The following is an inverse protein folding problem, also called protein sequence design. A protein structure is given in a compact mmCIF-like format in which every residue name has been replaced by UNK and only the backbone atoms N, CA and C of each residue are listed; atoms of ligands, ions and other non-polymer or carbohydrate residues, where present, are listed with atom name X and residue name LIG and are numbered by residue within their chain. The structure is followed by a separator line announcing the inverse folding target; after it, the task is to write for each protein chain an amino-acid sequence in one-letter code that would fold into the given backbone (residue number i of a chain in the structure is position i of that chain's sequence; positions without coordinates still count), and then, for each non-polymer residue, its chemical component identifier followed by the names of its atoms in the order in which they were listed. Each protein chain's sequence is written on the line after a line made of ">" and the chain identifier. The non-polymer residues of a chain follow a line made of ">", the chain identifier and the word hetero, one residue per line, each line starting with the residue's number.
data_IF_089844488289
#
_entry.id   IF_089844488289
#
_cell.length_a   1.000
_cell.length_b   1.000
_cell.length_c   1.000
_cell.angle_alpha   90.00
_cell.angle_beta   90.00
_cell.angle_gamma   90.00
#
_symmetry.space_group_name_H-M   'P 1'
#
loop_
_entity.id
_entity.type
_entity.pdbx_description
1 polymer ?
#
# COMPACT_ATOMS: atom_id res chain seq x y z
N UNK A 1 -36.30 39.39 -37.91
CA UNK A 1 -36.04 38.40 -36.94
C UNK A 1 -35.78 36.78 -37.14
N UNK A 2 -34.62 36.59 -37.40
CA UNK A 2 -34.11 36.02 -36.00
C UNK A 2 -32.69 36.30 -36.27
N UNK A 3 -31.82 36.32 -35.04
CA UNK A 3 -30.28 36.65 -34.77
C UNK A 3 -29.68 35.38 -34.40
N UNK A 4 -28.15 35.60 -35.01
CA UNK A 4 -27.11 34.98 -35.26
C UNK A 4 -26.73 34.48 -33.79
N UNK A 5 -26.22 33.88 -33.09
CA UNK A 5 -25.02 32.96 -32.38
C UNK A 5 -24.06 31.75 -32.84
N UNK A 6 -22.99 31.99 -33.01
CA UNK A 6 -21.67 31.51 -32.60
C UNK A 6 -21.42 30.12 -32.22
N UNK A 7 -20.46 29.58 -32.86
CA UNK A 7 -19.25 28.82 -32.33
C UNK A 7 -19.12 27.97 -30.89
N UNK A 8 -19.01 27.20 -31.18
CA UNK A 8 -17.74 26.14 -30.73
C UNK A 8 -17.70 24.59 -30.75
N UNK A 9 -16.79 24.00 -31.08
CA UNK A 9 -16.98 22.33 -31.01
C UNK A 9 -15.83 22.19 -29.61
N UNK A 10 -16.33 21.42 -28.73
CA UNK A 10 -15.96 21.42 -27.71
C UNK A 10 -14.80 20.36 -27.55
N UNK A 11 -13.59 20.18 -27.89
CA UNK A 11 -12.74 19.24 -27.50
C UNK A 11 -12.65 18.41 -26.26
N UNK A 12 -13.41 17.33 -25.61
CA UNK A 12 -13.31 17.04 -24.35
C UNK A 12 -11.75 16.58 -24.03
N UNK A 13 -11.58 17.15 -23.07
CA UNK A 13 -10.05 17.67 -22.72
C UNK A 13 -9.27 16.77 -22.62
N UNK A 14 -8.48 16.36 -22.88
CA UNK A 14 -6.95 15.83 -22.83
C UNK A 14 -6.31 15.91 -21.19
N UNK A 15 -6.80 15.79 -20.07
CA UNK A 15 -6.05 15.29 -19.11
C UNK A 15 -4.97 15.22 -18.99
N UNK A 16 -4.17 16.44 -19.63
CA UNK A 16 -2.76 16.29 -19.34
C UNK A 16 -1.83 16.51 -17.80
N UNK A 17 -2.15 15.21 -17.03
CA UNK A 17 -1.37 15.46 -15.87
C UNK A 17 -1.29 13.95 -14.88
N UNK A 18 -0.66 12.92 -15.97
CA UNK A 18 -0.34 11.90 -14.81
C UNK A 18 0.89 12.63 -15.14
N UNK A 19 0.89 13.02 -13.80
CA UNK A 19 1.83 12.43 -12.46
C UNK A 19 1.84 10.81 -12.41
N UNK A 20 3.43 10.38 -12.49
CA UNK A 20 3.17 9.00 -12.72
C UNK A 20 2.45 8.42 -11.14
N UNK A 21 1.03 8.14 -11.44
CA UNK A 21 0.44 8.02 -10.18
C UNK A 21 0.33 6.04 -10.36
N UNK A 22 1.14 5.80 -9.12
CA UNK A 22 1.46 4.41 -8.48
C UNK A 22 -0.10 3.85 -8.66
N UNK A 23 -0.77 2.73 -8.28
CA UNK A 23 -1.78 1.80 -7.79
C UNK A 23 -1.37 1.56 -6.45
N UNK A 24 -2.41 1.83 -5.42
CA UNK A 24 -2.16 1.64 -3.83
C UNK A 24 -1.49 -0.02 -3.90
N UNK A 25 -2.23 -0.95 -4.70
CA UNK A 25 -1.58 -2.09 -5.14
C UNK A 25 -0.42 -2.34 -5.33
N UNK A 26 0.43 -1.68 -6.10
CA UNK A 26 1.75 -1.65 -6.65
C UNK A 26 2.92 -1.09 -5.15
N UNK A 27 2.21 0.08 -5.17
CA UNK A 27 2.62 0.51 -3.47
C UNK A 27 2.98 -1.03 -2.66
N UNK A 28 1.96 -1.26 -1.92
CA UNK A 28 1.77 -2.30 -0.79
C UNK A 28 2.48 -3.47 -1.13
N UNK A 29 2.47 -3.84 -2.87
CA UNK A 29 3.44 -4.85 -3.10
C UNK A 29 5.04 -4.64 -3.30
N UNK A 30 5.35 -3.32 -3.40
CA UNK A 30 6.91 -3.08 -3.46
C UNK A 30 6.88 -3.14 -1.73
N UNK A 31 6.48 -2.25 -0.88
CA UNK A 31 6.55 -2.76 0.49
C UNK A 31 6.82 -4.42 1.09
N UNK A 32 5.88 -5.52 0.73
CA UNK A 32 5.91 -6.76 0.60
C UNK A 32 7.11 -7.08 0.02
N UNK A 33 7.76 -6.87 -0.94
CA UNK A 33 9.40 -7.26 -1.82
C UNK A 33 10.68 -6.40 -0.68
N UNK A 34 10.28 -5.20 -0.06
CA UNK A 34 11.41 -4.70 0.78
C UNK A 34 11.98 -5.46 2.02
N UNK A 35 10.76 -5.81 2.72
CA UNK A 35 10.43 -6.51 4.16
C UNK A 35 10.77 -8.36 3.68
N UNK A 36 10.23 -9.22 2.49
CA UNK A 36 11.17 -9.97 2.04
C UNK A 36 12.41 -9.99 1.81
N UNK A 37 12.99 -8.95 0.94
CA UNK A 37 14.71 -8.52 1.21
C UNK A 37 15.54 -8.52 2.45
N UNK A 38 14.57 -7.37 3.33
CA UNK A 38 15.27 -7.84 4.77
C UNK A 38 15.26 -8.99 5.36
N UNK A 39 14.73 -9.93 5.41
CA UNK A 39 14.45 -11.09 5.87
C UNK A 39 15.32 -12.18 5.27
N UNK A 40 15.50 -12.05 3.42
CA UNK A 40 16.46 -12.28 3.28
C UNK A 40 17.96 -11.98 3.65
N UNK A 41 18.08 -10.90 3.70
CA UNK A 41 19.56 -10.31 4.44
C UNK A 41 20.08 -11.01 5.62
N UNK A 42 18.97 -10.65 6.61
CA UNK A 42 18.76 -11.17 7.98
C UNK A 42 19.38 -12.87 7.86
N UNK A 43 18.71 -13.31 6.98
CA UNK A 43 19.20 -14.66 7.17
C UNK A 43 20.63 -14.90 6.63
N UNK A 44 21.28 -13.88 6.26
CA UNK A 44 22.88 -14.25 5.77
C UNK A 44 23.68 -13.35 6.76
N UNK A 45 23.11 -12.35 7.74
CA UNK A 45 24.25 -11.85 8.52
C UNK A 45 24.67 -13.19 9.51
N UNK A 46 26.03 -12.97 9.91
CA UNK A 46 26.66 -13.99 10.85
C UNK A 46 26.58 -13.14 12.25
N UNK A 47 26.92 -11.61 11.86
CA UNK A 47 26.85 -10.70 13.48
C UNK A 47 25.53 -10.68 14.26
N UNK A 48 25.61 -10.57 15.33
CA UNK A 48 24.13 -10.46 15.63
C UNK A 48 24.01 -8.75 16.66
N UNK A 49 24.58 -8.40 15.95
CA UNK A 49 24.28 -6.59 15.99
C UNK A 49 23.66 -6.27 14.79
N UNK A 50 24.44 -6.58 13.83
CA UNK A 50 23.65 -6.67 12.66
C UNK A 50 22.75 -7.27 12.15
N UNK A 51 22.42 -7.91 13.00
CA UNK A 51 20.81 -8.98 12.91
C UNK A 51 20.23 -8.18 13.68
N UNK A 52 20.47 -7.41 15.06
CA UNK A 52 19.36 -7.00 15.45
C UNK A 52 18.93 -5.74 14.52
N UNK A 53 19.98 -5.01 14.44
CA UNK A 53 19.40 -3.63 13.25
C UNK A 53 18.61 -4.29 12.23
N UNK A 54 18.70 -4.78 11.74
CA UNK A 54 17.76 -5.77 10.65
C UNK A 54 16.65 -5.47 10.84
N UNK A 55 16.70 -6.96 12.02
CA UNK A 55 15.38 -7.30 12.78
C UNK A 55 14.63 -5.89 13.12
N UNK A 56 15.14 -4.97 13.37
CA UNK A 56 13.71 -3.58 13.76
C UNK A 56 13.63 -3.14 12.41
N UNK A 57 14.46 -3.11 11.33
CA UNK A 57 13.86 -2.06 10.44
C UNK A 57 12.69 -3.16 9.74
N UNK A 58 12.70 -4.40 9.81
CA UNK A 58 12.12 -5.88 9.47
C UNK A 58 10.36 -4.79 10.81
N UNK A 59 10.61 -5.02 11.87
CA UNK A 59 9.46 -4.67 12.60
C UNK A 59 9.19 -3.67 12.28
N UNK A 60 9.67 -2.09 12.13
CA UNK A 60 9.06 -1.11 12.13
C UNK A 60 8.23 -1.06 10.34
N UNK A 61 8.61 -1.85 9.23
CA UNK A 61 8.42 -1.68 7.94
C UNK A 61 7.26 -2.19 8.13
N UNK A 62 7.18 -3.53 8.92
CA UNK A 62 5.25 -4.62 9.18
C UNK A 62 4.87 -3.54 9.87
N UNK A 63 5.23 -2.72 10.84
CA UNK A 63 4.29 -1.76 11.56
C UNK A 63 3.36 -1.18 10.70
N UNK A 64 4.35 0.15 9.96
CA UNK A 64 4.06 0.66 8.75
C UNK A 64 2.94 0.32 8.29
N UNK A 65 3.73 -0.70 7.18
CA UNK A 65 2.60 -1.31 6.69
C UNK A 65 1.01 -1.50 6.48
N UNK A 66 0.99 -2.76 8.03
CA UNK A 66 0.11 -2.94 8.64
C UNK A 66 -1.06 -1.76 8.91
N UNK A 67 -0.48 -0.65 9.37
CA UNK A 67 -0.76 0.90 9.73
C UNK A 67 -2.03 0.95 8.56
N UNK A 68 -0.85 1.62 6.98
CA UNK A 68 -1.30 1.44 5.79
C UNK A 68 -2.60 0.79 5.14
N UNK A 69 -2.60 -0.55 5.51
CA UNK A 69 -3.17 -1.16 4.88
C UNK A 69 -4.60 -0.63 5.87
N UNK A 70 -4.47 -0.87 7.38
CA UNK A 70 -5.98 -1.27 8.56
C UNK A 70 -6.35 0.30 8.23
N UNK A 71 -5.77 1.77 7.85
CA UNK A 71 -6.39 3.18 8.44
C UNK A 71 -6.92 3.71 6.84
N UNK A 72 -5.80 3.20 5.68
CA UNK A 72 -6.73 3.21 4.25
C UNK A 72 -6.34 2.47 3.40
N UNK A 73 -6.02 1.27 3.27
CA UNK A 73 -6.82 0.21 2.08
C UNK A 73 -7.38 -0.53 2.14
N UNK A 74 -7.98 -1.39 3.37
CA UNK A 74 -8.93 -1.76 4.00
C UNK A 74 -10.38 -1.31 3.91
N UNK A 75 -10.29 0.13 4.38
CA UNK A 75 -11.93 0.78 4.45
C UNK A 75 -12.39 0.94 2.83
N UNK A 76 -11.74 0.62 2.12
CA UNK A 76 -11.68 0.85 0.56
C UNK A 76 -11.95 -0.55 -0.29
N UNK A 77 -11.22 -1.00 0.16
CA UNK A 77 -11.14 -2.81 -0.04
C UNK A 77 -12.09 -3.46 0.36
N UNK A 78 -12.40 -3.69 1.35
CA UNK A 78 -14.05 -4.08 1.74
C UNK A 78 -15.32 -3.72 0.96
N UNK A 79 -15.07 -2.51 0.78
CA UNK A 79 -16.61 -2.18 -0.42
C UNK A 79 -16.45 -2.96 -1.49
N UNK A 80 -15.56 -3.35 -2.16
CA UNK A 80 -14.72 -3.51 -3.28
C UNK A 80 -14.15 -5.04 -3.31
N UNK A 81 -14.19 -5.53 -2.69
CA UNK A 81 -13.84 -7.32 -2.69
C UNK A 81 -15.25 -8.21 -2.51
N UNK A 82 -15.28 -9.74 -3.14
CA UNK A 82 -15.76 -10.22 -3.58
C UNK A 82 -16.87 -11.18 -1.60
N UNK A 83 -15.43 -10.86 -1.20
CA UNK A 83 -15.13 -11.70 0.07
C UNK A 83 -14.41 -11.18 1.65
N UNK A 84 -15.43 -9.69 2.20
CA UNK A 84 -15.03 -9.20 3.14
C UNK A 84 -14.58 -9.36 4.29
N UNK A 85 -15.00 -10.63 4.32
CA UNK A 85 -14.99 -11.71 5.69
C UNK A 85 -13.27 -12.18 5.55
N UNK A 86 -12.65 -12.04 4.54
CA UNK A 86 -11.00 -12.02 4.21
C UNK A 86 -10.29 -10.69 5.26
N UNK A 87 -10.76 -9.31 5.33
CA UNK A 87 -10.16 -8.24 5.60
C UNK A 87 -10.56 -8.63 7.23
N UNK A 88 -11.42 -9.13 8.16
CA UNK A 88 -11.41 -9.57 9.23
C UNK A 88 -10.51 -10.79 9.62
N UNK A 89 -10.10 -11.38 8.73
CA UNK A 89 -8.94 -12.76 9.23
C UNK A 89 -7.74 -11.35 9.11
N UNK A 90 -7.78 -10.69 8.02
CA UNK A 90 -5.83 -9.67 8.16
C UNK A 90 -6.28 -9.36 9.08
N UNK A 91 -7.13 -8.48 9.38
CA UNK A 91 -7.00 -7.37 11.42
C UNK A 91 -6.78 -8.62 12.14
N UNK A 92 -6.92 -9.86 12.33
CA UNK A 92 -6.99 -10.54 13.12
C UNK A 92 -5.24 -11.50 13.19
N UNK A 93 -4.72 -11.37 11.94
CA UNK A 93 -3.24 -11.91 11.90
C UNK A 93 -2.45 -10.63 11.99
N UNK A 94 -2.79 -9.47 11.52
CA UNK A 94 -2.18 -7.88 11.85
C UNK A 94 -2.28 -8.09 13.47
N UNK A 95 -3.02 -8.29 14.19
CA UNK A 95 -2.94 -7.96 15.69
C UNK A 95 -2.48 -9.27 16.16
N UNK A 96 -2.33 -10.14 15.94
CA UNK A 96 -1.39 -11.39 16.26
C UNK A 96 0.35 -10.80 16.25
N UNK A 97 0.37 -10.43 14.93
CA UNK A 97 1.49 -9.90 14.94
C UNK A 97 2.46 -8.56 15.07
N UNK A 98 1.62 -7.69 15.29
CA UNK A 98 2.02 -6.46 15.96
C UNK A 98 2.09 -7.17 18.00
N UNK A 99 1.40 -7.70 18.20
CA UNK A 99 1.89 -8.68 19.19
C UNK A 99 3.50 -9.21 19.32
N UNK A 100 3.30 -9.78 18.85
CA UNK A 100 5.20 -10.34 18.76
C UNK A 100 6.39 -9.25 18.67
N UNK A 101 5.97 -7.94 17.67
CA UNK A 101 7.38 -7.02 17.22
C UNK A 101 6.81 -5.74 17.76
N UNK A 102 5.73 -5.70 18.96
CA UNK A 102 5.74 -3.96 19.45
C UNK A 102 5.92 -4.04 21.14
#
# INVERSE_FOLDING_TARGET
>A
MAANRKRSADPKQDRAGTQNAFSAIELLKEDHREVEGFFEEYETLGDDAEKEAVALDICLALQVHAQIEEEIFYPEARNGIDKPELIDEAIVEHAAAKQLIS
#
